data_IF_139766963811
#
_entry.id   IF_139766963811
#
_cell.length_a   1.000
_cell.length_b   1.000
_cell.length_c   1.000
_cell.angle_alpha   90.00
_cell.angle_beta   90.00
_cell.angle_gamma   90.00
#
_symmetry.space_group_name_H-M   'P 1'
#
loop_
_entity.id
_entity.type
_entity.pdbx_description
1 polymer ?
#
# COMPACT_ATOMS: atom_id res chain seq x y z
N UNK A 1 -52.57 -10.43 -30.82
CA UNK A 1 -50.99 -10.95 -31.29
C UNK A 1 -50.33 -9.45 -30.80
N UNK A 2 -50.94 -8.44 -31.23
CA UNK A 2 -50.51 -7.12 -30.54
C UNK A 2 -50.64 -6.79 -28.77
N UNK A 3 -51.77 -6.89 -28.16
CA UNK A 3 -51.18 -6.98 -26.91
C UNK A 3 -50.27 -7.62 -26.52
N UNK A 4 -49.67 -9.01 -26.57
CA UNK A 4 -48.91 -9.33 -26.45
C UNK A 4 -47.52 -9.04 -26.80
N UNK A 5 -47.06 -8.48 -27.74
CA UNK A 5 -45.81 -7.53 -28.51
C UNK A 5 -45.87 -6.24 -27.07
N UNK A 6 -46.84 -5.73 -26.91
CA UNK A 6 -47.10 -4.27 -26.42
C UNK A 6 -46.41 -4.92 -24.57
N UNK A 7 -46.83 -6.03 -24.04
CA UNK A 7 -46.65 -6.33 -22.60
C UNK A 7 -45.04 -7.29 -22.79
N UNK A 8 -44.80 -7.54 -24.20
CA UNK A 8 -43.15 -7.71 -23.99
C UNK A 8 -42.24 -6.78 -24.47
N UNK A 9 -42.77 -5.43 -24.86
CA UNK A 9 -42.09 -3.89 -24.86
C UNK A 9 -41.62 -3.39 -23.44
N UNK A 10 -42.96 -3.34 -22.90
CA UNK A 10 -43.06 -3.34 -21.64
C UNK A 10 -42.10 -3.45 -20.25
N UNK A 11 -42.13 -4.96 -20.37
CA UNK A 11 -41.16 -5.56 -19.64
C UNK A 11 -39.38 -5.69 -19.59
N UNK A 12 -39.43 -5.17 -21.16
CA UNK A 12 -38.08 -5.30 -21.87
C UNK A 12 -37.50 -3.93 -20.96
N UNK A 13 -38.65 -2.80 -21.66
CA UNK A 13 -38.28 -1.44 -20.71
C UNK A 13 -37.96 -1.15 -19.22
N UNK A 14 -38.95 -2.46 -18.62
CA UNK A 14 -38.50 -2.10 -16.79
C UNK A 14 -37.55 -2.60 -16.93
N UNK A 15 -36.93 -3.66 -17.74
CA UNK A 15 -35.69 -4.74 -17.13
C UNK A 15 -34.56 -3.56 -17.45
N UNK A 16 -34.61 -2.78 -18.82
CA UNK A 16 -33.47 -1.65 -18.81
C UNK A 16 -33.39 -0.83 -17.68
N UNK A 17 -34.52 -0.41 -17.49
CA UNK A 17 -34.26 0.67 -16.46
C UNK A 17 -34.01 0.32 -15.16
N UNK A 18 -34.21 -0.63 -14.70
CA UNK A 18 -33.73 -1.57 -13.54
C UNK A 18 -32.70 -1.87 -13.80
N UNK A 19 -31.98 -1.90 -14.94
CA UNK A 19 -30.14 -2.31 -15.29
C UNK A 19 -29.71 -1.15 -14.89
N UNK A 20 -30.05 0.37 -15.83
CA UNK A 20 -29.67 1.41 -15.65
C UNK A 20 -29.24 1.78 -14.17
N UNK A 21 -30.27 2.19 -13.37
CA UNK A 21 -29.78 2.05 -12.29
C UNK A 21 -29.44 1.80 -11.46
N UNK A 22 -29.25 0.14 -11.52
CA UNK A 22 -28.32 -0.81 -10.64
C UNK A 22 -26.77 -0.18 -11.13
N UNK A 23 -26.20 -0.32 -12.36
CA UNK A 23 -25.48 -0.03 -13.07
C UNK A 23 -24.61 1.54 -12.26
N UNK A 24 -25.62 2.57 -11.86
CA UNK A 24 -25.30 3.62 -11.46
C UNK A 24 -25.37 4.02 -10.30
N UNK A 25 -26.12 3.19 -9.70
CA UNK A 25 -25.67 2.55 -8.45
C UNK A 25 -24.17 2.00 -7.33
N UNK A 26 -23.95 1.21 -8.37
CA UNK A 26 -22.53 0.78 -8.66
C UNK A 26 -21.19 1.24 -9.09
N UNK A 27 -21.41 2.74 -9.73
CA UNK A 27 -20.57 3.15 -10.08
C UNK A 27 -20.86 4.59 -9.29
N UNK A 28 -21.49 4.70 -8.58
CA UNK A 28 -21.87 5.66 -7.36
C UNK A 28 -21.14 5.55 -6.58
N UNK A 29 -21.32 4.19 -5.53
CA UNK A 29 -20.97 3.93 -4.55
C UNK A 29 -19.57 3.73 -4.53
N UNK A 30 -18.70 2.71 -5.55
CA UNK A 30 -17.71 3.17 -6.07
C UNK A 30 -16.70 4.20 -5.94
N UNK A 31 -17.48 5.26 -6.86
CA UNK A 31 -16.55 6.23 -6.53
C UNK A 31 -16.60 7.02 -5.00
N UNK A 32 -17.53 6.79 -3.83
CA UNK A 32 -17.69 7.42 -3.02
C UNK A 32 -16.50 6.93 -2.14
N UNK A 33 -16.64 5.44 -2.44
CA UNK A 33 -15.61 4.44 -2.08
C UNK A 33 -14.20 5.02 -1.87
N UNK A 34 -13.63 5.14 -3.38
CA UNK A 34 -12.41 5.19 -3.68
C UNK A 34 -12.18 7.30 -3.53
N UNK A 35 -12.94 7.69 -3.38
CA UNK A 35 -12.82 8.94 -2.81
C UNK A 35 -12.26 8.98 -1.35
N UNK A 36 -12.35 8.19 -0.34
CA UNK A 36 -12.14 8.13 0.95
C UNK A 36 -11.05 7.21 0.98
N UNK A 37 -10.68 5.77 0.68
CA UNK A 37 -9.92 4.88 0.25
C UNK A 37 -9.00 5.51 -0.39
N UNK A 38 -8.41 6.10 -1.31
CA UNK A 38 -7.40 6.51 -1.55
C UNK A 38 -6.32 7.82 -0.74
N UNK A 39 -6.88 8.60 -0.07
CA UNK A 39 -6.19 9.14 1.04
C UNK A 39 -6.32 7.92 1.81
N UNK A 40 -6.66 7.35 2.54
CA UNK A 40 -6.35 6.68 3.49
C UNK A 40 -5.19 5.70 3.16
N UNK A 41 -4.66 5.40 1.78
CA UNK A 41 -4.13 4.31 1.22
C UNK A 41 -2.60 5.27 1.01
N UNK A 42 -2.85 6.28 0.57
CA UNK A 42 -1.80 7.50 0.85
C UNK A 42 -1.36 7.58 2.23
N UNK A 43 -1.60 7.54 2.68
CA UNK A 43 -1.64 7.82 4.72
C UNK A 43 -1.09 6.72 4.94
N UNK A 44 -1.39 5.37 4.52
CA UNK A 44 -0.95 3.82 5.12
C UNK A 44 0.54 4.03 4.99
N UNK A 45 0.84 4.55 3.34
CA UNK A 45 1.88 4.34 2.83
C UNK A 45 2.86 5.11 3.37
N UNK A 46 2.31 6.69 3.80
CA UNK A 46 3.43 7.35 4.18
C UNK A 46 3.75 6.92 5.71
N UNK A 47 3.15 6.14 6.31
CA UNK A 47 3.22 6.23 7.87
C UNK A 47 3.85 4.52 7.71
N UNK A 48 4.11 3.94 6.37
CA UNK A 48 5.01 2.78 6.58
C UNK A 48 5.88 3.22 6.56
N UNK A 49 6.63 3.94 4.98
CA UNK A 49 7.41 4.43 5.18
C UNK A 49 8.66 5.34 6.49
N UNK A 50 7.27 6.19 7.07
CA UNK A 50 7.98 6.52 8.29
C UNK A 50 8.62 5.51 9.54
N UNK A 51 7.61 4.61 9.61
CA UNK A 51 8.29 3.53 10.54
C UNK A 51 9.24 2.96 10.24
N UNK A 52 9.36 2.61 8.92
CA UNK A 52 10.72 1.82 8.48
C UNK A 52 11.88 2.30 8.44
N UNK A 53 11.88 3.82 7.86
CA UNK A 53 12.55 4.89 8.27
C UNK A 53 13.41 5.33 9.60
N UNK A 54 12.32 5.38 10.54
CA UNK A 54 12.76 5.39 12.07
C UNK A 54 13.21 3.99 12.34
N UNK A 55 12.59 3.16 12.43
CA UNK A 55 12.96 1.87 12.60
C UNK A 55 15.03 1.24 12.16
N UNK A 56 15.04 1.55 11.12
CA UNK A 56 16.59 1.81 10.56
C UNK A 56 17.29 2.45 11.04
N UNK A 57 17.22 3.74 10.78
CA UNK A 57 18.27 4.67 11.53
C UNK A 57 18.21 4.04 12.86
N UNK A 58 17.22 3.91 14.12
CA UNK A 58 17.40 3.30 15.14
C UNK A 58 18.30 2.42 15.48
N UNK A 59 18.08 1.02 14.67
CA UNK A 59 19.06 -0.04 14.45
C UNK A 59 20.57 0.47 13.83
N UNK A 60 20.66 1.02 13.04
CA UNK A 60 22.01 1.54 12.73
C UNK A 60 22.73 2.79 13.20
N UNK A 61 21.90 3.37 14.12
CA UNK A 61 23.12 4.08 14.96
C UNK A 61 23.20 3.41 16.37
N UNK A 62 22.65 2.43 16.83
CA UNK A 62 22.83 1.03 17.88
C UNK A 62 24.21 0.31 17.25
N UNK A 63 23.82 -0.06 16.08
CA UNK A 63 25.34 -0.37 15.45
C UNK A 63 26.55 0.11 15.55
N UNK A 64 26.49 1.58 14.63
CA UNK A 64 27.54 2.18 15.19
C UNK A 64 28.40 2.41 16.21
N UNK A 65 27.30 2.48 17.27
CA UNK A 65 27.58 2.75 18.59
C UNK A 65 28.31 1.45 19.58
N UNK A 66 28.34 0.33 18.67
CA UNK A 66 29.29 -1.22 19.04
C UNK A 66 27.64 -1.73 19.90
N UNK A 67 26.68 -1.47 20.05
CA UNK A 67 25.37 -2.06 20.59
C UNK A 67 25.09 -3.64 19.83
N UNK A 68 25.53 -4.71 20.34
CA UNK A 68 25.24 -6.34 20.35
C UNK A 68 23.77 -6.32 19.40
N UNK A 69 23.70 -7.23 18.25
CA UNK A 69 22.21 -7.32 17.96
C UNK A 69 22.21 -8.75 17.68
N UNK A 70 21.41 -9.37 18.11
CA UNK A 70 21.50 -10.94 17.92
C UNK A 70 20.85 -11.12 16.48
N UNK A 71 21.06 -12.45 15.90
CA UNK A 71 21.24 -13.39 14.33
C UNK A 71 19.10 -12.93 14.30
N UNK A 72 18.32 -12.56 14.63
CA UNK A 72 16.68 -12.38 14.81
C UNK A 72 16.40 -10.94 14.38
N UNK A 73 17.77 -9.92 15.28
CA UNK A 73 17.40 -8.50 14.63
C UNK A 73 18.00 -8.02 13.56
N UNK A 74 19.04 -8.97 13.35
CA UNK A 74 19.87 -8.83 12.07
C UNK A 74 19.13 -8.96 10.82
N UNK A 75 18.13 -10.47 10.66
CA UNK A 75 17.37 -11.17 9.75
C UNK A 75 16.71 -9.94 9.93
N UNK A 76 15.73 -9.36 10.74
CA UNK A 76 14.76 -8.26 10.91
C UNK A 76 15.22 -7.23 9.94
N UNK A 77 16.24 -6.58 10.82
CA UNK A 77 16.56 -5.51 9.80
C UNK A 77 16.45 -5.30 8.58
N UNK A 78 17.27 -6.53 7.66
CA UNK A 78 17.63 -6.86 6.61
C UNK A 78 16.03 -6.99 5.78
N UNK A 79 15.09 -7.62 6.41
CA UNK A 79 13.68 -7.93 5.90
C UNK A 79 12.78 -6.45 5.91
N UNK A 80 13.34 -5.61 6.81
CA UNK A 80 12.77 -4.21 6.72
C UNK A 80 13.79 -3.12 5.67
N UNK A 81 14.63 -3.57 5.51
CA UNK A 81 15.59 -2.70 4.53
C UNK A 81 15.07 -3.09 2.80
N UNK A 82 15.26 -4.32 2.32
CA UNK A 82 14.64 -4.45 1.69
C UNK A 82 13.21 -4.12 1.04
N UNK A 83 12.01 -4.33 2.43
CA UNK A 83 11.29 -3.45 1.79
C UNK A 83 10.91 -2.27 1.51
N UNK A 84 12.02 -1.41 2.37
CA UNK A 84 11.86 -0.21 2.48
C UNK A 84 12.16 0.35 1.00
N UNK A 85 13.51 -0.58 0.33
CA UNK A 85 14.38 -0.24 -0.67
C UNK A 85 13.03 -0.77 -2.13
N UNK A 86 12.99 -1.68 -1.88
CA UNK A 86 12.25 -2.88 -3.02
C UNK A 86 11.05 -3.06 -3.36
N UNK A 87 10.08 -2.32 -1.98
CA UNK A 87 8.59 -2.68 -2.10
C UNK A 87 7.97 -1.17 -1.93
N UNK A 88 8.66 -0.25 -1.37
CA UNK A 88 7.84 0.52 -1.00
C UNK A 88 8.97 2.05 -2.00
N UNK A 89 10.39 1.44 -2.48
CA UNK A 89 10.59 2.37 -3.99
C UNK A 89 11.24 3.16 -2.96
N UNK A 90 11.87 2.88 -1.87
CA UNK A 90 12.60 4.51 -0.91
C UNK A 90 14.19 4.44 -1.14
N UNK A 91 14.85 5.64 -1.66
CA UNK A 91 16.06 6.01 -1.41
C UNK A 91 16.67 7.24 -1.07
N UNK A 92 16.51 7.06 0.33
CA UNK A 92 16.75 7.84 1.02
C UNK A 92 18.10 7.90 1.48
N UNK A 93 18.45 9.00 2.65
CA UNK A 93 19.71 8.71 3.39
C UNK A 93 19.54 7.78 4.37
N UNK A 94 18.65 7.34 4.51
CA UNK A 94 18.71 6.07 5.11
C UNK A 94 19.56 4.61 4.43
N UNK A 95 19.52 5.09 2.90
CA UNK A 95 20.51 3.90 2.31
C UNK A 95 21.89 4.13 2.20
N UNK A 96 22.40 5.74 2.27
CA UNK A 96 23.53 5.94 2.35
C UNK A 96 23.97 5.51 4.08
N UNK A 97 22.94 5.78 4.84
CA UNK A 97 24.11 5.16 6.52
C UNK A 97 23.98 3.63 6.72
N UNK A 98 22.94 2.83 5.56
CA UNK A 98 22.70 1.02 5.82
C UNK A 98 24.04 1.56 5.20
N UNK A 99 24.77 1.10 3.80
CA UNK A 99 25.72 1.12 3.35
C UNK A 99 26.84 1.67 3.71
N UNK A 100 26.75 2.66 4.57
CA UNK A 100 27.76 2.80 5.27
C UNK A 100 28.56 1.65 6.63
N UNK A 101 27.36 2.24 7.40
CA UNK A 101 27.47 0.75 8.62
C UNK A 101 27.46 -0.67 7.93
N UNK A 102 27.38 -1.08 6.86
CA UNK A 102 27.02 -2.30 6.78
C UNK A 102 28.69 -2.56 6.25
N UNK A 103 29.14 -1.81 5.45
CA UNK A 103 30.83 -2.10 4.43
C UNK A 103 31.63 -1.73 5.75
N UNK A 104 31.47 -0.83 6.78
CA UNK A 104 32.37 -0.53 7.71
C UNK A 104 32.32 -1.49 9.00
N UNK A 105 31.05 -2.30 9.29
CA UNK A 105 31.16 -3.69 10.53
C UNK A 105 31.99 -4.73 9.66
N UNK A 106 32.42 -4.67 8.31
CA UNK A 106 32.84 -5.84 7.45
C UNK A 106 34.53 -5.89 7.72
N UNK A 107 35.32 -4.77 8.50
CA UNK A 107 35.93 -4.77 8.78
C UNK A 107 36.93 -5.15 9.84
N UNK A 108 36.23 -6.00 11.32
CA UNK A 108 36.88 -6.19 12.32
C UNK A 108 36.40 -7.63 12.42
#
# INVERSE_FOLDING_TARGET
MKNFFDILIYISTCLGAVGAITLFLKKFLAKILSSELEPLKGQIHKMDVKECRRFLIDFLVDVEQGCDKNEVQWKFAHDVYDHYTNDLGENSYVKDFWERVMTNGNNE
#
